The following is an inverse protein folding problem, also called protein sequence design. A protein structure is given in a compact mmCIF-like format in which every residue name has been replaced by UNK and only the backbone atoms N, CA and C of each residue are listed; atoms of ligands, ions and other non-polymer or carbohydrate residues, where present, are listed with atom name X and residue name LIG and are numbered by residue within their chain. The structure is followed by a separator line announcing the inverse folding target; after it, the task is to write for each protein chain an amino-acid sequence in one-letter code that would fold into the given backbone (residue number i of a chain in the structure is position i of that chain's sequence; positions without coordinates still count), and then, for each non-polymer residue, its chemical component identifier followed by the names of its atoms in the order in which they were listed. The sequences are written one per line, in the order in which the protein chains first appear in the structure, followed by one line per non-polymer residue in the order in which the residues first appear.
data_IF_662251557863
#
_entry.id   IF_662251557863
#
_cell.length_a   1.000
_cell.length_b   1.000
_cell.length_c   1.000
_cell.angle_alpha   90.00
_cell.angle_beta   90.00
_cell.angle_gamma   90.00
#
_symmetry.space_group_name_H-M   'P 1'
#
loop_
_entity.id
_entity.type
_entity.pdbx_description
1 polymer ?
#
# COMPACT_ATOMS: atom_id res chain seq x y z
N UNK A 1 4.98 6.32 19.88
CA UNK A 1 5.25 5.56 18.67
C UNK A 1 6.24 5.68 17.61
N UNK A 2 6.84 5.77 17.28
CA UNK A 2 8.20 5.86 16.01
C UNK A 2 7.54 5.85 14.74
N UNK A 3 8.23 6.77 14.10
CA UNK A 3 7.65 6.96 12.85
C UNK A 3 7.51 5.92 12.16
N UNK A 4 9.31 4.68 12.40
CA UNK A 4 9.26 3.86 11.66
C UNK A 4 8.18 2.19 11.84
N UNK A 5 7.56 2.43 13.21
CA UNK A 5 6.66 1.85 13.01
C UNK A 5 5.36 1.78 12.72
N UNK A 6 5.20 3.27 12.19
CA UNK A 6 3.90 3.58 11.56
C UNK A 6 4.39 2.67 10.15
N UNK A 7 5.14 3.21 9.55
CA UNK A 7 5.69 2.71 8.28
C UNK A 7 5.46 1.55 8.35
N UNK A 8 5.94 0.56 9.07
CA UNK A 8 5.89 -0.78 9.33
C UNK A 8 4.37 -1.28 9.07
N UNK A 9 3.50 -0.69 9.54
CA UNK A 9 2.02 -1.01 9.14
C UNK A 9 1.61 -1.09 7.85
N UNK A 10 2.32 0.33 7.13
CA UNK A 10 2.01 0.14 5.99
C UNK A 10 3.05 -0.82 5.01
N UNK A 11 4.15 -1.26 5.11
CA UNK A 11 4.71 -2.72 4.60
C UNK A 11 4.32 -3.61 4.96
N UNK A 12 4.00 -4.01 6.12
CA UNK A 12 2.43 -5.06 6.55
C UNK A 12 1.65 -5.52 5.38
N UNK A 13 0.61 -4.25 5.30
CA UNK A 13 -0.17 -4.22 4.57
C UNK A 13 0.39 -4.81 2.84
N UNK A 14 0.82 -4.01 2.23
CA UNK A 14 1.31 -4.33 1.51
C UNK A 14 1.79 -5.65 1.08
N UNK A 15 3.15 -6.24 2.08
CA UNK A 15 3.30 -7.15 1.95
C UNK A 15 2.25 -8.27 2.07
N UNK A 16 1.21 -8.79 2.62
CA UNK A 16 0.13 -9.24 2.99
C UNK A 16 -0.58 -9.40 1.23
N UNK A 17 -1.01 -8.27 1.00
CA UNK A 17 -1.46 -7.92 -0.76
C UNK A 17 -0.48 -8.36 -1.42
N UNK A 18 0.75 -8.22 -1.45
CA UNK A 18 1.69 -9.04 -2.42
C UNK A 18 1.97 -11.05 -1.82
N UNK A 19 1.50 -11.47 -0.89
CA UNK A 19 1.59 -13.02 -0.86
C UNK A 19 0.52 -13.37 -1.18
N UNK A 20 -0.80 -12.86 -1.37
CA UNK A 20 -1.84 -13.08 -1.87
C UNK A 20 -2.27 -13.18 -3.01
N UNK A 21 -1.73 -12.13 -4.02
CA UNK A 21 -1.63 -12.09 -5.41
C UNK A 21 -0.54 -13.41 -5.99
N UNK A 22 0.79 -13.79 -4.95
CA UNK A 22 1.14 -14.70 -5.46
C UNK A 22 0.70 -16.07 -4.58
N UNK A 23 -0.16 -15.82 -4.23
CA UNK A 23 -0.40 -17.76 -4.17
C UNK A 23 -1.68 -17.94 -4.62
N UNK A 24 -2.21 -16.98 -5.32
CA UNK A 24 -3.42 -16.62 -6.79
C UNK A 24 -3.03 -17.05 -7.86
N UNK A 25 -1.80 -16.63 -8.01
CA UNK A 25 -1.41 -16.54 -9.46
C UNK A 25 -1.00 -18.39 -10.16
N UNK A 26 -0.75 -19.18 -9.32
CA UNK A 26 -0.89 -20.44 -9.53
C UNK A 26 -2.62 -21.28 -10.29
N UNK A 27 -3.55 -20.55 -9.23
CA UNK A 27 -4.44 -20.89 -9.55
C UNK A 27 -5.14 -20.20 -11.14
N UNK A 28 -4.72 -19.15 -11.83
CA UNK A 28 -5.10 -18.53 -12.88
C UNK A 28 -4.56 -19.06 -14.06
N UNK A 29 -2.99 -20.16 -13.59
CA UNK A 29 -2.42 -20.44 -14.37
C UNK A 29 -3.16 -21.94 -15.05
N UNK A 30 -3.97 -22.56 -14.21
CA UNK A 30 -5.08 -23.51 -15.05
C UNK A 30 -6.03 -22.93 -15.86
N UNK A 31 -5.59 -23.69 -17.38
CA UNK A 31 -6.41 -23.01 -18.51
C UNK A 31 -7.33 -23.57 -19.10
N UNK A 32 -8.31 -23.26 -19.57
CA UNK A 32 -9.72 -23.67 -20.19
C UNK A 32 -9.20 -24.41 -21.58
N UNK A 33 -7.84 -24.72 -22.06
CA UNK A 33 -7.90 -25.24 -23.14
C UNK A 33 -7.95 -26.34 -23.18
N UNK A 34 -8.30 -26.93 -24.13
CA UNK A 34 -8.64 -27.82 -24.09
C UNK A 34 -10.31 -28.53 -24.16
N UNK A 35 -11.00 -27.57 -24.03
CA UNK A 35 -12.53 -27.90 -23.03
C UNK A 35 -13.61 -27.17 -24.66
N UNK A 36 -12.65 -26.90 -25.52
CA UNK A 36 -13.55 -26.54 -27.26
C UNK A 36 -14.67 -26.02 -26.62
N UNK A 37 -16.22 -26.54 -27.45
CA UNK A 37 -17.31 -25.90 -27.23
C UNK A 37 -18.23 -25.35 -25.86
N UNK A 38 -17.92 -26.41 -25.35
CA UNK A 38 -18.94 -27.10 -23.90
C UNK A 38 -18.47 -27.19 -22.83
N UNK A 39 -16.74 -27.94 -22.47
CA UNK A 39 -16.14 -28.57 -21.88
C UNK A 39 -15.70 -29.66 -22.06
N UNK A 40 -16.48 -30.35 -23.01
CA UNK A 40 -16.68 -31.92 -23.43
C UNK A 40 -14.80 -32.38 -24.22
N UNK A 41 -14.27 -31.23 -24.64
CA UNK A 41 -12.89 -31.87 -25.95
C UNK A 41 -13.65 -32.40 -27.20
N UNK A 42 -14.66 -32.02 -27.73
CA UNK A 42 -15.22 -32.26 -28.80
C UNK A 42 -14.36 -31.93 -30.06
N UNK A 43 -14.00 -32.45 -30.93
CA UNK A 43 -12.85 -32.22 -31.66
C UNK A 43 -11.60 -31.59 -31.74
N UNK A 44 -11.25 -31.98 -29.96
CA UNK A 44 -9.95 -31.64 -29.59
C UNK A 44 -9.19 -33.32 -29.37
N UNK A 45 -7.67 -33.48 -30.05
CA UNK A 45 -7.37 -34.65 -29.89
C UNK A 45 -7.09 -34.45 -28.38
N UNK A 46 -6.56 -36.31 -27.62
CA UNK A 46 -6.33 -36.34 -26.32
C UNK A 46 -4.92 -36.18 -26.06
N UNK A 47 -4.55 -35.41 -25.43
CA UNK A 47 -3.36 -34.55 -25.20
C UNK A 47 -2.94 -33.30 -25.33
N UNK A 48 -3.76 -32.67 -26.24
CA UNK A 48 -3.45 -31.30 -27.06
C UNK A 48 -3.74 -30.38 -25.89
N UNK A 49 -4.13 -30.64 -24.48
CA UNK A 49 -4.19 -29.58 -23.89
C UNK A 49 -2.76 -29.46 -22.58
N UNK A 50 -2.37 -30.43 -22.33
CA UNK A 50 -1.44 -31.27 -21.66
C UNK A 50 0.03 -30.23 -22.57
N UNK A 51 0.06 -30.62 -23.68
CA UNK A 51 1.23 -30.38 -24.63
C UNK A 51 1.65 -29.17 -24.38
N UNK A 52 0.43 -28.70 -25.24
CA UNK A 52 0.12 -26.91 -25.81
C UNK A 52 0.57 -26.15 -24.13
N UNK A 53 -0.06 -26.64 -22.79
CA UNK A 53 0.35 -25.90 -21.47
C UNK A 53 1.50 -26.12 -21.45
N UNK A 54 2.42 -26.95 -21.22
CA UNK A 54 4.29 -27.08 -21.43
C UNK A 54 4.60 -26.09 -22.47
N UNK A 55 4.35 -26.40 -23.76
CA UNK A 55 4.67 -24.89 -24.99
C UNK A 55 4.63 -23.30 -23.92
N UNK A 56 3.50 -23.62 -23.71
CA UNK A 56 3.04 -22.15 -23.28
C UNK A 56 3.70 -22.24 -21.86
N UNK A 57 3.84 -22.47 -21.24
CA UNK A 57 5.61 -21.93 -20.07
C UNK A 57 6.82 -22.32 -20.38
N UNK A 58 7.45 -23.17 -21.53
CA UNK A 58 8.40 -22.53 -22.28
C UNK A 58 8.21 -21.53 -22.99
N UNK A 59 7.38 -20.88 -23.53
CA UNK A 59 7.11 -19.86 -24.56
C UNK A 59 6.95 -18.85 -23.35
N UNK A 60 6.71 -18.51 -22.29
CA UNK A 60 6.46 -17.55 -21.01
C UNK A 60 8.37 -17.35 -20.59
N UNK A 61 8.60 -18.58 -20.08
CA UNK A 61 10.20 -18.36 -19.37
C UNK A 61 10.87 -17.91 -20.45
N UNK A 62 10.62 -18.30 -21.62
CA UNK A 62 11.67 -17.57 -23.02
C UNK A 62 11.34 -16.37 -23.09
N UNK A 63 10.15 -15.63 -22.80
CA UNK A 63 9.79 -14.19 -22.93
C UNK A 63 9.96 -13.65 -21.81
N UNK A 64 9.82 -14.20 -20.80
CA UNK A 64 10.44 -13.42 -19.77
C UNK A 64 11.90 -12.96 -19.74
N UNK A 65 12.61 -14.35 -19.91
CA UNK A 65 14.34 -13.89 -20.01
C UNK A 65 14.69 -12.83 -20.95
N UNK A 66 13.89 -12.86 -22.36
CA UNK A 66 14.06 -11.72 -23.57
C UNK A 66 13.74 -10.62 -23.21
N UNK A 67 12.97 -10.61 -22.08
CA UNK A 67 12.18 -8.64 -21.83
C UNK A 67 13.17 -8.54 -20.44
N UNK A 68 13.49 -8.90 -19.98
CA UNK A 68 14.17 -8.80 -18.69
C UNK A 68 15.62 -9.90 -18.18
N UNK A 69 16.62 -8.99 -18.11
CA UNK A 69 17.85 -9.53 -18.67
C UNK A 69 18.61 -9.02 -16.90
N UNK A 70 19.05 -10.26 -16.57
CA UNK A 70 19.69 -10.57 -15.16
C UNK A 70 18.46 -10.45 -14.09
N UNK A 71 17.17 -10.89 -14.33
CA UNK A 71 16.28 -10.63 -13.25
C UNK A 71 15.52 -11.94 -13.46
N UNK A 72 15.20 -12.63 -12.30
CA UNK A 72 14.58 -13.74 -11.78
C UNK A 72 12.91 -13.55 -11.55
N UNK A 73 12.36 -14.17 -12.23
CA UNK A 73 10.84 -13.78 -12.55
C UNK A 73 10.14 -13.78 -10.76
N UNK A 74 9.21 -13.06 -10.22
CA UNK A 74 9.01 -13.02 -8.64
C UNK A 74 8.45 -14.73 -8.62
N UNK A 75 7.47 -15.13 -9.64
CA UNK A 75 6.72 -16.77 -9.92
C UNK A 75 6.96 -16.84 -11.02
N UNK A 76 7.09 -18.22 -11.03
CA UNK A 76 7.35 -18.91 -12.26
C UNK A 76 5.96 -19.41 -12.53
N UNK A 77 5.72 -18.73 -13.77
CA UNK A 77 4.59 -19.16 -14.82
C UNK A 77 4.14 -20.80 -15.47
N UNK A 78 3.52 -21.65 -14.38
CA UNK A 78 3.37 -22.75 -14.58
C UNK A 78 1.86 -23.38 -15.32
N UNK A 79 2.00 -23.04 -16.53
CA UNK A 79 0.69 -23.18 -16.96
C UNK A 79 0.04 -24.90 -17.22
N UNK A 80 -1.19 -24.98 -16.91
CA UNK A 80 -1.76 -26.59 -16.82
C UNK A 80 -2.89 -26.60 -17.15
N UNK A 81 -3.51 -27.42 -17.67
CA UNK A 81 -4.91 -28.21 -17.96
C UNK A 81 -6.01 -27.61 -16.63
N UNK A 82 -6.89 -27.12 -16.86
CA UNK A 82 -7.68 -26.92 -15.64
C UNK A 82 -8.62 -28.46 -15.40
N UNK A 83 -8.33 -28.47 -14.11
CA UNK A 83 -9.21 -29.94 -13.68
C UNK A 83 -10.75 -30.14 -14.15
N UNK A 84 -11.44 -28.95 -14.09
CA UNK A 84 -12.70 -28.89 -14.08
C UNK A 84 -12.74 -28.05 -15.89
N UNK A 85 -12.98 -28.48 -16.55
CA UNK A 85 -13.53 -27.68 -18.06
C UNK A 85 -14.57 -27.04 -18.18
N UNK A 86 -16.09 -27.87 -17.97
CA UNK A 86 -16.89 -27.25 -17.35
C UNK A 86 -16.93 -25.65 -16.49
N UNK A 87 -16.22 -25.61 -15.36
CA UNK A 87 -15.82 -24.59 -14.41
C UNK A 87 -15.48 -23.77 -15.03
N UNK A 88 -14.06 -23.68 -16.08
CA UNK A 88 -13.29 -23.13 -16.28
C UNK A 88 -13.89 -22.26 -17.62
N UNK A 89 -15.19 -22.66 -18.33
CA UNK A 89 -15.66 -22.23 -19.30
C UNK A 89 -17.03 -21.36 -18.60
N UNK A 90 -17.76 -21.76 -17.71
CA UNK A 90 -19.09 -21.18 -16.78
C UNK A 90 -18.89 -20.31 -16.73
N UNK A 91 -17.07 -20.34 -15.71
CA UNK A 91 -17.11 -19.64 -14.51
C UNK A 91 -15.41 -18.94 -14.87
N UNK A 92 -14.94 -17.59 -13.73
CA UNK A 92 -14.06 -17.26 -14.21
C UNK A 92 -13.62 -17.09 -12.39
N UNK A 93 -14.15 -18.12 -11.46
CA UNK A 93 -13.80 -17.86 -10.02
C UNK A 93 -12.12 -17.45 -9.57
N UNK A 94 -11.54 -18.11 -10.17
CA UNK A 94 -9.76 -18.26 -10.66
C UNK A 94 -9.52 -16.60 -10.60
N UNK A 95 -9.94 -15.56 -11.62
CA UNK A 95 -10.01 -14.65 -11.85
C UNK A 95 -10.76 -13.38 -10.96
N UNK A 96 -11.58 -13.55 -10.53
CA UNK A 96 -12.36 -12.88 -9.40
C UNK A 96 -12.12 -13.10 -8.02
N UNK A 97 -11.18 -14.33 -7.69
CA UNK A 97 -10.58 -14.27 -6.76
C UNK A 97 -9.13 -13.54 -6.78
N UNK A 98 -8.22 -13.69 -7.82
CA UNK A 98 -7.24 -12.85 -8.09
C UNK A 98 -7.76 -10.77 -7.91
N UNK A 99 -9.09 -10.47 -8.46
CA UNK A 99 -9.82 -9.32 -8.36
C UNK A 99 -9.87 -8.99 -6.86
N UNK A 100 -10.65 -9.74 -5.99
CA UNK A 100 -10.41 -9.69 -4.89
C UNK A 100 -9.19 -9.34 -4.20
N UNK A 101 -7.71 -9.35 -4.91
CA UNK A 101 -6.73 -9.26 -4.10
C UNK A 101 -6.15 -7.97 -4.62
N UNK A 102 -6.96 -7.59 -5.23
CA UNK A 102 -6.10 -6.28 -6.01
C UNK A 102 -7.16 -5.26 -5.07
N UNK A 103 -8.63 -5.40 -5.34
CA UNK A 103 -9.41 -5.10 -4.23
C UNK A 103 -8.99 -5.14 -2.85
N UNK A 104 -8.00 -5.57 -2.27
CA UNK A 104 -7.59 -5.51 -0.74
C UNK A 104 -6.52 -4.80 -0.63
N UNK A 105 -5.61 -5.03 -2.00
CA UNK A 105 -4.06 -3.97 -2.31
C UNK A 105 -4.45 -2.43 -2.39
N UNK A 106 -5.85 -2.38 -2.95
CA UNK A 106 -6.31 -0.88 -3.31
C UNK A 106 -7.09 -0.48 -2.39
N UNK A 107 -7.28 -1.21 -0.85
CA UNK A 107 -7.91 -0.36 0.33
C UNK A 107 -6.68 -0.40 0.98
N UNK A 108 -5.31 -0.96 1.15
CA UNK A 108 -4.35 -0.57 1.58
C UNK A 108 -3.15 0.53 1.12
N UNK A 109 -3.63 0.80 -0.15
CA UNK A 109 -2.78 1.91 -1.21
C UNK A 109 -4.08 3.15 -0.38
N UNK A 110 -5.15 3.29 -0.26
CA UNK A 110 -6.24 4.21 0.13
C UNK A 110 -5.64 4.73 1.14
N UNK A 111 -5.20 3.79 2.05
CA UNK A 111 -5.21 4.24 3.61
C UNK A 111 -3.58 4.75 3.77
N UNK A 112 -2.32 4.34 3.00
CA UNK A 112 -1.20 4.92 2.77
C UNK A 112 -1.30 6.33 2.23
N UNK A 113 -1.77 6.56 1.10
CA UNK A 113 -2.31 7.80 0.32
C UNK A 113 -3.02 8.69 1.12
N UNK A 114 -3.95 8.55 2.10
CA UNK A 114 -4.34 9.59 2.79
C UNK A 114 -3.92 9.81 4.41
N UNK A 115 -3.45 8.96 4.88
CA UNK A 115 -2.44 9.25 6.27
C UNK A 115 -1.18 10.01 5.55
N UNK A 116 -0.48 9.75 4.27
CA UNK A 116 0.09 11.02 3.42
C UNK A 116 0.27 12.42 3.63
N UNK A 117 -0.83 12.25 2.95
CA UNK A 117 -1.90 13.72 2.72
C UNK A 117 -2.63 14.11 4.32
N UNK A 118 -2.93 13.34 4.94
CA UNK A 118 -3.15 14.10 6.51
C UNK A 118 -1.74 14.70 7.69
N UNK A 119 -0.79 13.60 7.24
CA UNK A 119 0.47 14.22 7.83
C UNK A 119 0.84 15.09 6.99
N UNK A 120 1.14 15.27 6.13
CA UNK A 120 1.55 16.54 5.72
C UNK A 120 0.41 17.15 5.26
N UNK A 121 -0.42 17.64 5.94
CA UNK A 121 -1.10 18.72 6.18
C UNK A 121 -0.83 19.81 6.70
N UNK A 122 -0.53 21.15 6.17
CA UNK A 122 -0.20 21.95 6.51
C UNK A 122 0.18 23.39 5.24
N UNK A 123 1.88 24.52 5.55
CA UNK A 123 2.18 24.02 6.17
C UNK A 123 2.30 24.75 7.84
N UNK A 124 0.83 25.65 8.10
CA UNK A 124 1.07 26.53 9.28
C UNK A 124 -0.11 26.30 10.22
N UNK A 125 -1.25 25.37 9.57
CA UNK A 125 -2.67 25.21 10.12
C UNK A 125 -2.88 23.60 9.98
N UNK A 126 -2.46 22.67 9.82
CA UNK A 126 -2.36 21.73 9.84
C UNK A 126 -1.62 20.48 10.63
N UNK A 127 -1.14 19.43 10.43
CA UNK A 127 0.04 18.51 11.53
C UNK A 127 1.29 19.13 11.43
N UNK A 128 1.58 19.06 10.04
CA UNK A 128 2.71 18.86 8.79
C UNK A 128 3.97 18.36 9.59
N UNK A 129 4.16 17.02 10.30
CA UNK A 129 4.80 16.05 10.24
C UNK A 129 5.40 15.66 9.72
N UNK A 130 4.81 15.49 8.24
CA UNK A 130 5.43 14.85 7.24
C UNK A 130 5.94 15.81 6.12
N UNK A 131 6.79 16.10 5.25
CA UNK A 131 7.39 17.21 3.99
C UNK A 131 7.41 16.11 3.12
N UNK A 132 6.45 16.44 1.78
CA UNK A 132 6.35 15.49 0.64
C UNK A 132 7.17 16.49 -0.30
N UNK A 133 8.01 15.45 -1.42
CA UNK A 133 8.65 16.69 -2.20
C UNK A 133 8.17 17.49 -3.21
N UNK A 134 7.83 18.84 -3.42
CA UNK A 134 7.16 19.43 -4.80
C UNK A 134 8.13 19.56 -5.78
N UNK A 135 7.00 18.95 -6.91
CA UNK A 135 7.57 18.19 -8.13
C UNK A 135 7.12 19.23 -9.17
N UNK A 136 5.85 20.40 -9.07
CA UNK A 136 5.31 21.05 -9.66
C UNK A 136 4.65 22.09 -8.76
N UNK A 137 4.29 24.06 -10.00
CA UNK A 137 3.56 24.31 -9.05
C UNK A 137 2.29 24.33 -8.64
N UNK A 138 1.38 24.85 -7.18
CA UNK A 138 0.68 24.29 -6.94
C UNK A 138 -0.93 24.80 -7.13
N UNK A 139 -0.66 26.28 -7.07
CA UNK A 139 -1.91 26.70 -8.28
C UNK A 139 -1.74 28.26 -8.67
N UNK A 140 -2.60 27.99 -9.99
CA UNK A 140 -2.95 29.59 -10.68
C UNK A 140 -2.34 30.78 -9.76
N UNK A 141 -3.45 31.15 -8.69
CA UNK A 141 -3.56 32.11 -7.77
C UNK A 141 -3.08 32.41 -6.64
N UNK A 142 -2.19 31.11 -6.20
CA UNK A 142 -1.58 31.05 -4.54
C UNK A 142 -0.06 30.97 -5.29
N UNK A 143 0.67 32.76 -5.09
CA UNK A 143 1.79 32.57 -5.00
C UNK A 143 2.78 31.46 -3.77
N UNK A 144 3.95 30.89 -4.44
CA UNK A 144 4.45 29.64 -3.73
C UNK A 144 3.88 28.53 -3.07
N UNK A 145 2.40 28.28 -3.58
CA UNK A 145 1.95 27.09 -3.31
C UNK A 145 2.34 26.30 -4.29
N UNK A 146 3.00 24.71 -4.14
CA UNK A 146 3.51 24.48 -5.11
C UNK A 146 2.76 22.57 -4.17
N UNK A 147 2.68 21.59 -5.98
CA UNK A 147 2.29 20.38 -5.73
C UNK A 147 2.88 19.45 -6.13
N UNK A 148 2.70 17.97 -5.92
CA UNK A 148 3.17 16.91 -6.29
C UNK A 148 3.12 16.04 -7.85
N UNK A 149 2.99 16.25 -8.94
CA UNK A 149 2.84 15.40 -9.95
C UNK A 149 3.88 15.93 -11.16
N UNK A 150 4.68 14.76 -11.98
CA UNK A 150 4.73 14.43 -12.96
C UNK A 150 3.53 13.79 -13.59
N UNK A 151 2.49 13.81 -13.98
CA UNK A 151 1.61 13.01 -14.79
C UNK A 151 2.25 12.58 -15.89
N UNK A 152 2.43 10.68 -15.16
CA UNK A 152 2.91 9.94 -16.02
C UNK A 152 2.05 10.10 -17.20
N UNK A 153 2.80 10.13 -18.65
CA UNK A 153 2.04 10.23 -20.08
C UNK A 153 1.34 8.97 -20.24
N UNK A 154 0.05 8.56 -19.95
CA UNK A 154 -0.59 7.16 -20.22
C UNK A 154 -0.30 7.41 -21.79
N UNK A 155 0.26 6.16 -22.57
CA UNK A 155 0.18 5.44 -23.21
C UNK A 155 -0.33 4.80 -23.68
N UNK A 156 -1.48 4.39 -24.12
CA UNK A 156 -2.32 3.56 -23.72
C UNK A 156 -2.41 2.24 -25.20
N UNK A 157 -0.56 2.43 -25.88
CA UNK A 157 -0.12 1.64 -26.43
C UNK A 157 0.87 1.17 -26.66
N UNK A 158 1.74 0.59 -25.92
CA UNK A 158 2.19 -0.97 -26.06
C UNK A 158 2.86 -1.09 -25.08
N UNK A 159 2.34 -2.42 -24.71
CA UNK A 159 3.16 -3.55 -23.93
C UNK A 159 1.99 -4.91 -23.23
N UNK A 160 1.52 -5.49 -24.29
CA UNK A 160 0.60 -6.85 -23.58
C UNK A 160 1.61 -7.75 -23.14
N UNK A 161 2.65 -7.61 -22.24
CA UNK A 161 3.57 -8.54 -21.58
C UNK A 161 3.08 -8.35 -20.21
N UNK A 162 2.57 -8.04 -19.43
CA UNK A 162 2.85 -7.32 -18.04
C UNK A 162 2.29 -8.29 -16.64
N UNK A 163 1.59 -8.93 -17.15
CA UNK A 163 1.31 -9.91 -15.88
C UNK A 163 2.02 -10.38 -14.88
N UNK A 164 3.48 -11.04 -15.26
CA UNK A 164 4.38 -11.53 -14.59
C UNK A 164 5.50 -10.20 -14.19
N UNK A 165 5.51 -9.33 -14.71
CA UNK A 165 6.29 -8.31 -14.68
C UNK A 165 6.02 -7.39 -13.77
N UNK A 166 4.22 -7.26 -13.50
CA UNK A 166 3.77 -6.37 -12.86
C UNK A 166 4.11 -6.02 -11.42
N UNK A 167 4.29 -7.84 -10.98
CA UNK A 167 4.53 -7.94 -9.84
C UNK A 167 5.93 -7.58 -8.97
N UNK A 168 7.41 -8.34 -10.00
CA UNK A 168 8.50 -8.15 -9.75
C UNK A 168 8.97 -6.81 -9.72
N UNK A 169 8.48 -5.33 -10.21
CA UNK A 169 8.60 -4.30 -9.93
C UNK A 169 8.35 -3.58 -8.84
N UNK A 170 6.76 -4.25 -8.26
CA UNK A 170 6.41 -3.62 -7.19
C UNK A 170 6.59 -3.88 -5.85
N UNK A 171 7.80 -5.97 -6.04
CA UNK A 171 8.29 -6.17 -5.40
C UNK A 171 9.82 -5.18 -5.31
N UNK A 172 10.45 -5.58 -6.05
CA UNK A 172 11.66 -4.78 -6.25
C UNK A 172 11.61 -2.90 -5.52
N UNK A 173 10.61 -2.06 -5.57
CA UNK A 173 10.41 -1.54 -4.97
C UNK A 173 10.18 -1.00 -3.50
N UNK A 174 9.33 -2.43 -3.36
CA UNK A 174 8.45 -2.44 -1.72
C UNK A 174 10.12 -3.01 -0.97
N UNK A 175 10.44 -4.00 -1.47
CA UNK A 175 11.13 -5.14 -0.73
C UNK A 175 12.87 -4.53 -0.55
N UNK A 176 13.54 -3.42 -0.91
CA UNK A 176 14.13 -2.61 -1.63
C UNK A 176 14.40 -1.73 -0.65
N UNK A 177 13.50 -0.82 -0.68
CA UNK A 177 12.99 0.52 0.16
C UNK A 177 12.67 0.28 1.59
N UNK A 178 12.39 -1.10 1.81
CA UNK A 178 11.77 -1.14 3.76
C UNK A 178 12.83 -1.91 3.82
N UNK A 179 14.02 -2.84 3.39
CA UNK A 179 14.63 -3.56 3.83
C UNK A 179 15.97 -2.88 4.20
N UNK A 180 15.90 -1.65 3.98
CA UNK A 180 17.67 -0.81 4.98
C UNK A 180 17.16 -0.47 5.97
N UNK A 181 16.17 -0.91 6.75
CA UNK A 181 16.40 -0.14 7.88
C UNK A 181 17.51 -1.30 8.96
N UNK A 182 18.12 -2.64 8.36
CA UNK A 182 19.40 -3.21 8.77
C UNK A 182 20.81 -2.83 8.59
N UNK A 183 20.95 -2.13 8.04
CA UNK A 183 22.57 -1.30 7.77
C UNK A 183 22.72 0.01 7.56
N UNK A 184 23.22 0.84 8.21
CA UNK A 184 23.50 2.33 8.09
C UNK A 184 23.32 3.06 8.49
N UNK A 185 23.44 3.83 9.38
CA UNK A 185 23.45 5.12 9.75
C UNK A 185 24.28 5.35 9.08
N UNK A 186 24.24 7.13 8.04
CA UNK A 186 24.59 7.68 7.45
C UNK A 186 24.51 7.57 6.16
N UNK A 187 23.26 8.39 5.76
CA UNK A 187 23.03 9.40 4.49
C UNK A 187 21.75 10.14 4.26
N UNK A 188 21.65 11.66 5.38
CA UNK A 188 20.65 12.27 5.13
C UNK A 188 21.90 13.28 4.95
N UNK A 189 21.65 13.76 3.73
CA UNK A 189 21.89 15.82 3.53
C UNK A 189 21.12 16.38 4.45
N UNK A 190 21.63 17.28 4.93
CA UNK A 190 20.84 18.59 5.68
C UNK A 190 21.13 19.04 4.02
N UNK A 191 19.87 19.57 3.37
CA UNK A 191 19.26 20.33 2.68
C UNK A 191 18.16 21.32 3.36
N UNK A 192 18.83 22.48 4.13
CA UNK A 192 17.87 23.53 4.43
C UNK A 192 16.90 24.29 3.08
N UNK A 193 15.54 23.75 3.36
CA UNK A 193 14.74 23.73 2.36
C UNK A 193 14.27 25.40 2.40
N UNK A 194 14.31 26.32 1.59
CA UNK A 194 14.01 27.80 1.63
C UNK A 194 12.68 27.47 2.07
N UNK A 195 11.72 28.76 2.69
CA UNK A 195 10.77 28.98 2.93
C UNK A 195 9.43 28.36 2.27
N UNK A 196 9.42 27.08 1.98
CA UNK A 196 7.95 26.26 1.05
C UNK A 196 6.72 26.87 0.98
N UNK A 197 6.24 27.29 0.28
CA UNK A 197 4.44 27.58 0.72
C UNK A 197 3.77 26.56 0.58
N UNK A 198 2.68 26.66 0.63
CA UNK A 198 1.28 25.35 0.58
C UNK A 198 1.58 24.32 -0.18
N UNK A 199 2.31 22.84 -0.27
CA UNK A 199 2.29 22.04 -1.17
C UNK A 199 1.06 21.16 -0.78
N UNK A 200 0.32 20.85 -2.07
CA UNK A 200 -0.49 19.86 -2.15
C UNK A 200 0.03 18.84 -2.55
N UNK A 201 -0.67 17.55 -1.61
CA UNK A 201 -0.21 15.82 -2.36
C UNK A 201 -0.31 15.21 -3.06
N UNK A 202 -0.50 15.83 -4.48
CA UNK A 202 -1.30 15.23 -5.85
C UNK A 202 -0.92 13.74 -5.64
N UNK A 203 0.54 13.19 -5.48
CA UNK A 203 0.64 12.00 -5.83
C UNK A 203 -0.05 11.38 -4.99
N UNK A 204 -0.40 11.82 -3.50
CA UNK A 204 -1.52 10.89 -2.56
C UNK A 204 -3.11 11.40 -3.25
N UNK A 205 -3.59 12.42 -3.96
CA UNK A 205 -4.74 12.37 -4.36
C UNK A 205 -5.08 11.09 -5.97
N UNK A 206 -3.82 11.35 -6.67
CA UNK A 206 -3.71 10.73 -7.35
C UNK A 206 -3.77 9.43 -7.61
N UNK A 207 -3.12 8.43 -6.58
CA UNK A 207 -3.18 6.83 -6.00
C UNK A 207 -4.58 6.89 -5.54
N UNK A 208 -5.08 7.58 -4.82
CA UNK A 208 -6.59 7.59 -3.97
C UNK A 208 -7.53 7.35 -5.03
N UNK A 209 -7.17 8.41 -6.25
CA UNK A 209 -8.59 8.11 -6.96
C UNK A 209 -7.90 6.34 -8.25
N UNK A 210 -6.99 6.32 -8.69
CA UNK A 210 -6.69 5.43 -8.98
C UNK A 210 -6.81 3.21 -7.55
N UNK A 211 -7.00 4.11 -6.39
CA UNK A 211 -7.32 2.95 -5.65
C UNK A 211 -9.12 2.75 -5.93
N UNK A 212 -9.31 4.16 -5.47
CA UNK A 212 -11.12 3.95 -6.54
C UNK A 212 -11.12 3.34 -7.26
N UNK A 213 -10.80 3.70 -8.58
CA UNK A 213 -10.54 3.30 -9.81
C UNK A 213 -10.87 1.44 -9.62
N UNK A 214 -9.86 0.61 -9.09
CA UNK A 214 -9.70 -0.49 -8.97
C UNK A 214 -10.82 -1.18 -8.19
N UNK A 215 -11.35 -0.79 -6.80
CA UNK A 215 -12.39 -0.92 -6.07
C UNK A 215 -13.31 -1.17 -6.96
N UNK A 216 -13.77 -0.08 -8.10
CA UNK A 216 -15.04 0.10 -8.95
C UNK A 216 -14.82 -1.36 -10.19
N UNK A 217 -13.48 -1.48 -10.61
CA UNK A 217 -13.11 -2.08 -11.92
C UNK A 217 -13.44 -3.83 -10.92
N UNK A 218 -12.95 -3.92 -9.57
CA UNK A 218 -13.53 -5.17 -8.56
C UNK A 218 -15.05 -5.61 -8.41
N UNK A 219 -16.13 -4.14 -8.22
CA UNK A 219 -17.41 -4.67 -8.18
C UNK A 219 -18.12 -4.49 -9.30
N UNK A 220 -17.47 -4.12 -10.76
CA UNK A 220 -17.45 -5.05 -12.02
C UNK A 220 -16.74 -6.25 -12.08
N UNK A 221 -16.22 -6.71 -11.46
CA UNK A 221 -15.62 -7.82 -12.52
C UNK A 221 -16.71 -8.75 -11.29
N UNK A 222 -17.12 -8.34 -10.37
CA UNK A 222 -18.06 -9.69 -8.99
C UNK A 222 -19.62 -9.64 -9.79
N UNK A 223 -19.35 -8.74 -10.26
CA UNK A 223 -21.42 -8.31 -11.09
C UNK A 223 -21.11 -9.40 -12.49
N UNK A 224 -19.93 -8.88 -13.02
CA UNK A 224 -19.52 -9.95 -14.62
C UNK A 224 -19.22 -11.43 -14.42
N UNK A 225 -19.02 -11.71 -13.19
CA UNK A 225 -18.84 -13.25 -12.86
C UNK A 225 -20.16 -14.01 -12.21
N UNK A 226 -21.13 -13.18 -11.61
CA UNK A 226 -22.33 -13.46 -11.25
C UNK A 226 -23.04 -14.04 -12.70
N UNK A 227 -23.14 -13.54 -13.53
CA UNK A 227 -23.50 -14.19 -14.30
C UNK A 227 -23.33 -14.83 -15.51
N UNK A 228 -22.98 -16.00 -15.03
CA UNK A 228 -22.71 -16.73 -15.92
C UNK A 228 -24.29 -17.86 -16.11
N UNK A 229 -24.21 -18.26 -17.20
CA UNK A 229 -25.01 -18.72 -17.69
C UNK A 229 -25.06 -20.19 -18.26
N UNK A 230 -25.29 -21.24 -17.69
CA UNK A 230 -25.72 -22.52 -17.91
C UNK A 230 -23.72 -22.65 -18.67
N UNK A 231 -23.56 -23.08 -20.08
CA UNK A 231 -21.91 -23.41 -20.30
C UNK A 231 -21.00 -22.32 -20.15
N UNK A 232 -21.34 -21.24 -20.10
CA UNK A 232 -20.39 -20.38 -20.64
C UNK A 232 -20.97 -18.91 -19.99
N UNK A 233 -20.16 -18.38 -19.46
CA UNK A 233 -20.37 -16.98 -18.62
C UNK A 233 -19.86 -16.42 -20.37
N UNK A 234 -20.50 -15.61 -20.77
CA UNK A 234 -20.22 -14.48 -21.93
C UNK A 234 -19.94 -13.11 -21.91
N UNK A 235 -19.71 -13.07 -20.43
CA UNK A 235 -18.95 -11.34 -20.32
C UNK A 235 -17.25 -11.48 -19.86
N UNK A 236 -17.11 -12.33 -20.76
CA UNK A 236 -15.37 -12.47 -20.63
C UNK A 236 -14.71 -11.08 -21.19
N UNK A 237 -15.00 -10.42 -22.32
CA UNK A 237 -14.28 -9.20 -22.53
C UNK A 237 -14.51 -7.98 -21.19
N UNK A 238 -15.46 -8.25 -20.53
CA UNK A 238 -15.87 -6.95 -19.24
C UNK A 238 -14.73 -7.74 -18.20
N UNK A 239 -14.57 -8.77 -18.18
CA UNK A 239 -13.55 -9.17 -17.36
C UNK A 239 -12.25 -8.86 -17.59
N UNK A 240 -12.11 -9.26 -18.63
CA UNK A 240 -10.25 -9.10 -19.05
C UNK A 240 -10.20 -7.60 -19.28
N UNK A 241 -11.08 -6.66 -19.70
CA UNK A 241 -10.97 -5.03 -19.71
C UNK A 241 -10.82 -4.53 -18.29
N UNK A 242 -11.61 -5.16 -17.11
CA UNK A 242 -11.12 -4.18 -15.87
C UNK A 242 -10.28 -4.92 -15.34
N UNK A 243 -9.86 -5.94 -14.61
CA UNK A 243 -8.67 -6.94 -14.60
C UNK A 243 -7.21 -6.34 -15.38
N UNK A 244 -7.15 -6.33 -16.46
CA UNK A 244 -6.27 -6.06 -17.42
C UNK A 244 -5.64 -3.73 -16.70
N UNK A 245 -6.51 -3.45 -16.82
CA UNK A 245 -6.73 -2.07 -16.86
C UNK A 245 -6.38 -2.03 -14.89
N UNK A 246 -6.93 -2.38 -14.30
CA UNK A 246 -6.40 -3.00 -12.76
C UNK A 246 -4.46 -3.07 -12.29
N UNK A 247 -4.26 -3.88 -13.67
CA UNK A 247 -2.76 -4.21 -13.51
C UNK A 247 -2.10 -3.14 -14.06
N UNK A 248 -2.70 -2.70 -15.16
CA UNK A 248 -1.55 -1.49 -15.40
C UNK A 248 -1.88 -0.02 -14.02
N UNK A 249 -2.63 0.16 -14.00
CA UNK A 249 -3.34 0.81 -12.94
C UNK A 249 -2.00 0.75 -11.46
N UNK A 250 -2.73 -0.41 -11.23
CA UNK A 250 -1.32 -0.98 -9.99
C UNK A 250 0.06 -0.80 -10.48
N UNK A 251 0.75 -1.64 -11.74
CA UNK A 251 2.32 -1.15 -12.10
C UNK A 251 2.60 0.58 -12.10
N UNK A 252 1.38 1.40 -12.77
CA UNK A 252 2.00 2.68 -12.48
C UNK A 252 1.99 3.36 -11.76
N UNK A 253 1.08 3.57 -10.83
CA UNK A 253 0.23 4.37 -9.75
C UNK A 253 1.58 4.17 -8.47
N UNK A 254 1.41 2.77 -8.51
CA UNK A 254 2.77 2.38 -7.21
C UNK A 254 3.96 2.78 -7.39
N UNK A 255 4.53 2.86 -8.17
CA UNK A 255 6.00 3.09 -8.89
C UNK A 255 5.98 4.24 -9.02
N UNK A 256 4.93 5.42 -9.46
CA UNK A 256 4.80 6.88 -9.60
C UNK A 256 4.96 7.40 -7.94
N UNK A 257 3.98 6.87 -6.87
CA UNK A 257 4.30 7.09 -6.03
C UNK A 257 5.50 6.66 -4.96
N UNK A 258 5.47 5.87 -4.85
CA UNK A 258 7.41 5.18 -4.36
C UNK A 258 8.43 6.22 -4.87
N UNK A 259 8.64 6.68 -6.01
CA UNK A 259 9.64 7.42 -6.72
C UNK A 259 9.42 9.02 -6.42
N UNK A 260 7.96 9.40 -6.35
CA UNK A 260 7.83 10.68 -6.47
C UNK A 260 7.67 11.35 -5.03
N UNK A 261 6.93 10.46 -4.72
CA UNK A 261 6.55 10.81 -3.26
C UNK A 261 7.28 9.96 -1.90
N UNK A 262 7.53 8.69 -1.68
CA UNK A 262 8.09 8.30 -0.43
C UNK A 262 9.45 8.44 -0.34
N UNK A 263 10.42 8.10 -2.08
CA UNK A 263 11.82 8.61 -1.55
C UNK A 263 12.13 9.35 -1.42
N UNK A 264 11.19 10.95 -1.30
CA UNK A 264 11.79 12.00 -0.74
C UNK A 264 11.18 12.62 0.46
N UNK A 265 10.41 11.58 0.94
CA UNK A 265 10.14 11.94 2.50
C UNK A 265 10.56 12.48 3.32
N UNK A 266 10.45 13.63 3.65
CA UNK A 266 11.08 14.10 5.21
C UNK A 266 10.32 14.35 6.21
N UNK A 267 11.16 14.56 7.26
CA UNK A 267 9.85 14.93 8.90
C UNK A 267 10.03 16.19 9.28
N UNK A 268 9.29 17.17 9.77
CA UNK A 268 9.17 17.73 10.50
C UNK A 268 9.39 17.71 11.95
N UNK A 269 10.83 17.21 12.28
CA UNK A 269 11.54 17.03 13.76
C UNK A 269 11.06 17.67 14.60
N UNK A 270 11.19 19.18 14.75
CA UNK A 270 10.59 19.94 15.82
C UNK A 270 9.10 19.50 15.71
N UNK A 271 8.25 19.51 15.09
CA UNK A 271 6.58 19.60 15.25
C UNK A 271 6.37 18.53 15.74
N UNK A 272 7.17 17.24 15.53
CA UNK A 272 6.67 15.70 16.18
C UNK A 272 7.55 16.06 17.04
N UNK A 273 8.38 16.42 17.85
CA UNK A 273 8.76 16.45 19.13
C UNK A 273 7.62 17.36 19.91
N UNK A 274 7.29 18.69 19.43
CA UNK A 274 5.89 19.37 19.74
C UNK A 274 4.61 18.59 20.58
N UNK A 275 4.38 18.21 19.62
CA UNK A 275 3.40 16.44 19.82
C UNK A 275 3.54 15.92 21.27
N UNK A 276 4.54 14.98 20.88
CA UNK A 276 4.98 14.29 21.55
C UNK A 276 4.97 14.95 22.97
N UNK A 277 5.72 16.39 23.07
CA UNK A 277 5.69 16.46 24.16
C UNK A 277 4.11 17.11 24.99
N UNK A 278 3.62 17.58 24.16
CA UNK A 278 2.40 18.23 24.45
C UNK A 278 0.78 17.35 24.50
N UNK A 279 1.13 15.70 24.14
CA UNK A 279 0.20 14.43 24.35
C UNK A 279 0.31 14.34 25.49
N UNK A 280 -1.31 14.45 25.91
CA UNK A 280 -2.26 14.13 27.47
C UNK A 280 -2.66 12.67 27.50
N UNK A 281 -2.11 11.97 26.33
CA UNK A 281 -2.25 10.24 26.29
C UNK A 281 -1.39 9.77 27.04
N UNK A 282 0.04 10.50 27.30
CA UNK A 282 1.17 10.19 27.73
C UNK A 282 1.13 9.51 29.27
N UNK A 283 0.35 10.07 30.13
CA UNK A 283 -0.63 9.72 31.25
C UNK A 283 -1.02 8.15 31.32
N UNK A 284 -0.93 7.63 29.84
CA UNK A 284 -1.58 6.43 29.99
C UNK A 284 -0.39 4.97 30.96
N UNK A 285 1.06 5.48 30.98
CA UNK A 285 2.15 4.78 31.43
C UNK A 285 1.97 5.64 33.19
N UNK A 286 1.05 6.43 33.74
CA UNK A 286 0.80 6.20 35.27
C UNK A 286 -0.42 5.49 35.18
N UNK A 287 -1.20 4.55 34.98
CA UNK A 287 -2.35 3.90 35.08
C UNK A 287 -2.20 3.22 35.58
N UNK A 288 -0.94 1.65 36.00
CA UNK A 288 -0.61 1.20 37.20
C UNK A 288 -0.07 1.12 38.11
N UNK A 289 0.35 2.84 38.27
CA UNK A 289 0.86 3.50 39.30
C UNK A 289 -0.16 4.11 40.13
N UNK A 290 -1.40 4.97 39.52
CA UNK A 290 -1.71 5.89 40.19
C UNK A 290 -3.46 4.76 40.10
N UNK A 291 -3.50 4.47 39.39
CA UNK A 291 -4.92 3.71 38.82
C UNK A 291 -5.42 4.49 37.64
N UNK A 292 -6.79 3.96 36.83
CA UNK A 292 -7.44 4.61 35.76
C UNK A 292 -7.94 5.83 36.15
N UNK A 293 -8.60 5.86 37.19
CA UNK A 293 -9.81 7.24 37.93
C UNK A 293 -9.01 8.13 37.89
N UNK A 294 -7.75 7.70 38.67
CA UNK A 294 -7.20 9.29 39.04
C UNK A 294 -6.32 9.67 37.80
N UNK A 295 -5.60 8.73 36.52
CA UNK A 295 -5.35 9.46 35.45
C UNK A 295 -6.46 10.22 34.29
N UNK A 296 -7.79 9.28 34.55
CA UNK A 296 -8.66 10.06 33.87
C UNK A 296 -9.01 11.50 34.74
N UNK A 297 -9.00 11.74 36.47
CA UNK A 297 -8.53 12.91 36.76
C UNK A 297 -7.83 13.57 36.73
N UNK A 298 -7.24 13.10 36.36
CA UNK A 298 -5.60 14.36 36.05
C UNK A 298 -5.20 14.89 34.40
N UNK A 299 -5.77 14.24 33.74
CA UNK A 299 -6.20 14.82 32.10
C UNK A 299 -7.40 15.73 32.37
N UNK A 300 -8.30 15.52 32.44
CA UNK A 300 -9.72 16.70 32.93
C UNK A 300 -8.63 17.87 33.46
N UNK A 301 -7.39 17.85 34.79
CA UNK A 301 -7.45 18.95 34.84
C UNK A 301 -6.85 19.20 34.11
N UNK A 302 -5.60 18.24 33.35
CA UNK A 302 -4.50 19.02 32.63
C UNK A 302 -5.16 19.88 31.23
N UNK A 303 -6.79 19.48 31.12
CA UNK A 303 -7.00 19.71 29.48
C UNK A 303 -8.22 21.04 30.00
N UNK A 304 -8.83 21.06 31.36
CA UNK A 304 -9.52 22.06 31.38
C UNK A 304 -8.65 23.63 32.10
N UNK A 305 -7.59 23.11 33.05
CA UNK A 305 -6.89 24.49 33.15
C UNK A 305 -5.70 24.73 32.02
N UNK A 306 -5.63 24.04 30.84
CA UNK A 306 -4.61 23.71 29.65
C UNK A 306 -2.86 23.66 31.02
N UNK A 307 -2.57 22.82 31.14
CA UNK A 307 -1.20 22.82 31.90
C UNK A 307 -0.63 21.56 31.36
N UNK A 308 0.47 21.12 31.49
CA UNK A 308 1.06 20.29 31.06
C UNK A 308 0.76 18.99 32.50
N UNK A 309 0.40 17.71 31.80
CA UNK A 309 0.29 16.30 32.96
C UNK A 309 1.59 16.30 34.03
N UNK A 310 2.54 16.58 34.39
CA UNK A 310 3.81 16.91 34.96
C UNK A 310 3.53 18.14 36.26
N UNK A 311 2.71 19.53 36.01
CA UNK A 311 2.29 19.93 36.64
C UNK A 311 0.78 19.80 37.00
N UNK A 312 -0.15 19.53 36.72
CA UNK A 312 -1.44 18.60 36.93
C UNK A 312 -0.89 17.57 38.34
N UNK A 313 -0.37 16.75 37.74
CA UNK A 313 -0.10 15.97 38.82
C UNK A 313 0.51 16.00 40.46
N UNK A 314 1.41 17.43 39.87
CA UNK A 314 1.68 18.00 41.40
C UNK A 314 0.57 18.61 42.28
N UNK A 315 -0.06 19.34 41.38
CA UNK A 315 -1.06 20.19 41.88
C UNK A 315 -1.92 19.33 42.30
N UNK A 316 -2.66 18.01 42.12
CA UNK A 316 -3.63 17.00 42.25
C UNK A 316 -2.92 16.37 43.55
N UNK A 317 -1.46 16.27 43.70
CA UNK A 317 -0.87 15.81 44.96
C UNK A 317 -1.04 13.97 44.75
N UNK A 318 -0.84 13.91 42.77
CA UNK A 318 -0.92 12.74 42.53
C UNK A 318 0.48 11.93 42.92
N UNK A 319 1.37 12.55 41.77
CA UNK A 319 2.62 12.32 41.57
C UNK A 319 3.58 13.52 42.29
N UNK A 320 4.99 13.70 42.07
CA UNK A 320 6.05 14.51 42.85
C UNK A 320 6.74 14.64 41.14
N UNK A 321 7.13 15.43 41.13
CA UNK A 321 7.81 15.46 39.51
C UNK A 321 8.83 14.80 39.13
N UNK A 322 10.07 14.86 40.04
CA UNK A 322 10.49 13.73 39.44
C UNK A 322 10.53 12.04 39.58
N UNK A 323 9.32 11.36 40.14
CA UNK A 323 8.63 10.17 39.95
C UNK A 323 8.25 10.67 38.40
N UNK A 324 7.74 11.48 38.16
CA UNK A 324 6.89 11.31 37.19
C UNK A 324 7.58 11.70 35.86
N UNK A 325 8.89 12.11 35.79
CA UNK A 325 9.95 11.88 35.63
C UNK A 325 10.69 10.48 34.52
N UNK A 326 10.83 9.67 35.52
CA UNK A 326 11.22 8.83 36.19
C UNK A 326 10.12 7.80 35.24
N UNK A 327 9.05 8.09 35.21
CA UNK A 327 7.90 7.26 34.57
C UNK A 327 7.42 7.32 33.15
N UNK A 328 7.45 8.79 33.04
CA UNK A 328 6.69 9.34 31.78
C UNK A 328 8.11 9.16 30.87
N UNK A 329 8.46 8.43 30.13
CA UNK A 329 9.38 8.51 29.24
C UNK A 329 9.28 8.19 27.45
N UNK A 330 8.66 8.93 26.50
CA UNK A 330 8.13 8.62 25.50
C UNK A 330 9.08 7.84 24.62
N UNK A 331 10.12 7.80 24.62
CA UNK A 331 11.27 7.06 24.03
C UNK A 331 11.55 5.70 24.37
N UNK A 332 10.94 5.31 25.87
CA UNK A 332 11.17 3.92 26.03
C UNK A 332 9.77 3.60 26.15
N UNK A 333 8.32 4.50 26.07
CA UNK A 333 6.88 4.02 25.90
C UNK A 333 6.97 3.36 24.40
N UNK A 334 7.68 3.42 23.51
CA UNK A 334 7.60 3.13 21.67
C UNK A 334 8.12 2.14 21.90
N UNK A 335 9.07 1.87 22.90
CA UNK A 335 10.02 0.21 23.01
C UNK A 335 9.25 -0.21 24.32
N UNK A 336 8.68 -0.46 24.49
CA UNK A 336 8.43 -1.11 25.92
C UNK A 336 9.29 -2.05 27.06
N UNK A 337 9.37 -2.74 25.64
CA UNK A 337 10.28 -4.19 26.05
C UNK A 337 12.17 -4.30 25.34
N UNK A 338 12.98 -3.17 25.22
CA UNK A 338 14.30 -3.04 24.22
C UNK A 338 15.31 -3.38 25.54
N UNK A 339 14.82 -3.28 26.37
CA UNK A 339 15.46 -4.07 28.12
C UNK A 339 15.19 -5.58 28.10
N UNK A 340 15.77 -5.76 27.20
CA UNK A 340 15.89 -7.88 27.33
C UNK A 340 16.46 -8.29 26.35
#
# INVERSE_FOLDING_TARGET
MSVGQELSGYVSQLQQAVDSIKSQLPLICYLAVGGTAVGTGLNCFKGFDEELCMGLTQLADRLYRTMYKESTPAIDLVFKPAENKFAALAGHDALLQLSGCFNTTATALMRLSNDFCLLSSGPNCGLSEFVLPANEPGSSIMPSKLNTDKAAKYNLFSKLGSCGVLIETFFNGIERYFSLESKTSTFFLLYKSPHLGKVNPTQCESLRMVSLQIMGNHFTTSMAASQGQLELNVYKPLLAANLLHTCELLTDSTRCFADKCVKGLQLNREKIQEYVDKSLMLVTVLTPHIGYDLSAKLVHHASKFKKGLRESAIELNLLCGEKFDEIVKPMEMAFPHNNK
#
